data_IF_291145057696
#
_entry.id   IF_291145057696
#
_cell.length_a   1.000
_cell.length_b   1.000
_cell.length_c   1.000
_cell.angle_alpha   90.00
_cell.angle_beta   90.00
_cell.angle_gamma   90.00
#
_symmetry.space_group_name_H-M   'P 1'
#
loop_
_entity.id
_entity.type
_entity.pdbx_description
1 polymer ?
#
# COMPACT_ATOMS: atom_id res chain seq x y z
N UNK A 1 -2.85 29.62 25.74
CA UNK A 1 -3.31 28.61 26.57
C UNK A 1 -3.83 28.29 25.04
N UNK A 2 -4.46 26.53 25.49
CA UNK A 2 -4.52 25.34 24.38
C UNK A 2 -6.08 25.64 24.05
N UNK A 3 -6.81 25.30 22.85
CA UNK A 3 -8.13 24.64 22.79
C UNK A 3 -8.11 23.96 22.11
N UNK A 4 -8.32 22.55 22.33
CA UNK A 4 -8.80 21.42 21.82
C UNK A 4 -9.85 21.13 22.11
N UNK A 5 -11.18 20.30 20.56
CA UNK A 5 -11.79 20.20 20.84
C UNK A 5 -12.19 18.84 20.20
N UNK A 6 -12.68 17.64 21.11
CA UNK A 6 -12.82 16.45 21.13
C UNK A 6 -14.10 16.09 21.13
N UNK A 7 -14.63 15.82 20.17
CA UNK A 7 -16.39 15.26 20.06
C UNK A 7 -16.69 13.90 19.37
N UNK A 8 -16.51 13.37 21.02
CA UNK A 8 -17.12 11.73 21.20
C UNK A 8 -18.55 11.81 21.50
N UNK A 9 -19.17 11.04 20.09
CA UNK A 9 -20.80 10.65 20.41
C UNK A 9 -20.75 9.29 20.81
N UNK A 10 -21.59 9.39 22.52
CA UNK A 10 -22.11 8.19 22.73
C UNK A 10 -23.52 8.06 22.47
N UNK A 11 -23.94 7.24 22.08
CA UNK A 11 -25.96 6.90 21.81
C UNK A 11 -26.11 6.07 22.90
N UNK A 12 -27.13 6.35 23.76
CA UNK A 12 -27.22 5.76 25.10
C UNK A 12 -28.48 4.49 24.45
N UNK A 13 -28.10 3.03 25.06
CA UNK A 13 -29.37 2.30 25.27
C UNK A 13 -30.97 3.11 25.92
N UNK A 14 -31.39 2.98 25.36
CA UNK A 14 -32.94 2.94 25.98
C UNK A 14 -34.08 2.13 25.95
N UNK A 15 -34.57 1.02 26.56
CA UNK A 15 -35.54 0.45 27.14
C UNK A 15 -36.79 0.28 26.66
N UNK A 16 -37.65 -0.32 25.76
CA UNK A 16 -39.03 -0.28 25.94
C UNK A 16 -39.54 -1.81 26.15
N UNK A 17 -40.01 -2.65 27.17
CA UNK A 17 -40.44 -3.41 27.81
C UNK A 17 -42.21 -2.44 27.19
N UNK A 18 -43.19 -4.17 26.54
CA UNK A 18 -44.44 -4.43 27.69
C UNK A 18 -44.83 -5.48 26.55
N UNK A 19 -45.21 -6.56 27.49
CA UNK A 19 -46.81 -7.54 26.83
C UNK A 19 -46.95 -7.79 25.76
N UNK A 20 -47.42 -9.02 25.28
CA UNK A 20 -47.80 -9.91 25.95
C UNK A 20 -49.29 -10.85 25.30
N UNK A 21 -49.67 -12.25 25.44
CA UNK A 21 -50.42 -13.02 25.09
C UNK A 21 -51.10 -13.13 23.59
N UNK A 22 -50.92 -14.51 24.24
CA UNK A 22 -51.98 -15.59 23.25
C UNK A 22 -51.61 -16.17 22.14
N UNK A 23 -51.60 -17.58 22.08
CA UNK A 23 -51.94 -18.57 21.09
C UNK A 23 -52.79 -18.87 20.32
N UNK A 24 -52.99 -18.79 18.96
CA UNK A 24 -54.08 -20.08 18.31
C UNK A 24 -53.46 -21.40 17.70
N UNK A 25 -53.93 -22.42 17.25
CA UNK A 25 -52.97 -23.72 16.67
C UNK A 25 -54.19 -23.61 15.29
N UNK A 26 -53.28 -24.29 14.36
CA UNK A 26 -53.84 -25.15 13.30
C UNK A 26 -53.88 -24.75 11.73
N UNK A 27 -52.23 -26.01 11.24
CA UNK A 27 -52.63 -26.71 10.01
C UNK A 27 -53.07 -26.10 8.94
N UNK A 28 -52.27 -26.13 7.58
CA UNK A 28 -52.42 -27.21 6.32
C UNK A 28 -51.06 -27.31 5.98
N UNK A 29 -50.46 -28.57 5.37
CA UNK A 29 -49.53 -28.12 4.26
C UNK A 29 -49.75 -29.00 3.14
N UNK A 30 -49.35 -28.84 1.82
CA UNK A 30 -47.90 -28.17 1.28
C UNK A 30 -48.17 -28.00 -0.19
N UNK A 31 -47.57 -26.83 -0.51
CA UNK A 31 -47.47 -26.59 -2.02
C UNK A 31 -46.18 -25.84 -2.49
N UNK A 32 -45.30 -26.81 -3.07
CA UNK A 32 -43.96 -26.29 -4.23
C UNK A 32 -43.35 -24.71 -3.26
N UNK A 33 -42.22 -24.69 -2.80
CA UNK A 33 -41.36 -23.85 -2.55
C UNK A 33 -39.92 -24.75 -3.07
N UNK A 34 -39.52 -24.41 -4.08
CA UNK A 34 -38.16 -24.70 -4.35
C UNK A 34 -37.16 -24.97 -3.29
N UNK A 35 -36.08 -25.76 -2.96
CA UNK A 35 -35.24 -26.02 -1.88
C UNK A 35 -34.04 -24.75 -2.79
N UNK A 36 -34.51 -23.45 -1.51
CA UNK A 36 -33.49 -22.49 -1.20
C UNK A 36 -32.26 -23.09 -1.02
N UNK A 37 -31.17 -23.60 -1.18
CA UNK A 37 -29.98 -23.94 -0.77
C UNK A 37 -29.80 -22.70 0.28
N UNK A 38 -29.84 -23.27 1.25
CA UNK A 38 -29.14 -22.32 2.23
C UNK A 38 -27.64 -22.32 1.87
N UNK A 39 -27.28 -20.80 1.15
CA UNK A 39 -26.33 -20.18 1.06
C UNK A 39 -25.96 -20.07 2.64
N UNK A 40 -24.86 -20.84 2.74
CA UNK A 40 -23.87 -20.86 4.17
C UNK A 40 -23.83 -18.92 3.83
N UNK A 41 -24.17 -18.25 4.45
CA UNK A 41 -23.83 -16.77 5.12
C UNK A 41 -22.37 -17.26 5.91
N UNK A 42 -21.37 -17.21 4.81
CA UNK A 42 -19.83 -17.41 5.18
C UNK A 42 -19.93 -16.05 6.27
N UNK A 43 -19.74 -16.33 7.25
CA UNK A 43 -19.21 -14.71 7.92
C UNK A 43 -18.24 -13.99 7.47
N UNK A 44 -17.79 -13.44 6.75
CA UNK A 44 -17.05 -13.05 6.20
C UNK A 44 -16.22 -11.43 6.98
N UNK A 45 -16.60 -11.13 8.49
CA UNK A 45 -16.43 -9.91 8.80
C UNK A 45 -15.04 -10.48 9.96
N UNK A 46 -14.48 -11.64 10.18
CA UNK A 46 -13.42 -12.29 10.85
C UNK A 46 -12.20 -12.16 9.39
N UNK A 47 -12.58 -11.85 8.41
CA UNK A 47 -11.46 -11.64 7.36
C UNK A 47 -10.74 -10.68 7.50
N UNK A 48 -11.61 -9.34 7.48
CA UNK A 48 -11.03 -7.83 7.41
C UNK A 48 -9.96 -7.88 8.61
N UNK A 49 -9.97 -8.66 9.73
CA UNK A 49 -8.81 -8.65 10.98
C UNK A 49 -8.03 -10.54 11.08
N UNK A 50 -7.91 -10.69 9.93
CA UNK A 50 -6.83 -11.82 9.76
C UNK A 50 -5.76 -11.09 9.70
N UNK A 51 -4.58 -11.96 10.59
CA UNK A 51 -3.65 -11.76 10.67
C UNK A 51 -2.63 -11.49 9.10
N UNK A 52 -3.48 -12.38 8.06
CA UNK A 52 -3.03 -12.21 6.31
C UNK A 52 -3.49 -11.15 5.80
N UNK A 53 -4.79 -10.37 5.79
CA UNK A 53 -5.43 -9.16 5.79
C UNK A 53 -4.16 -8.16 5.88
N UNK A 54 -3.83 -8.41 7.03
CA UNK A 54 -2.73 -7.28 7.42
C UNK A 54 -1.59 -6.90 7.12
N UNK A 55 -1.25 -8.46 6.46
CA UNK A 55 -0.11 -8.23 5.83
C UNK A 55 -0.14 -8.09 4.33
N UNK A 56 -0.83 -8.38 3.82
CA UNK A 56 -0.89 -7.88 2.32
C UNK A 56 -1.53 -6.21 2.33
N UNK A 57 -1.84 -5.65 3.18
CA UNK A 57 -2.06 -4.18 3.18
C UNK A 57 -0.69 -3.80 3.71
N UNK A 58 0.05 -4.22 4.81
CA UNK A 58 1.60 -3.69 4.95
C UNK A 58 2.35 -3.73 3.88
N UNK A 59 2.37 -5.28 2.84
CA UNK A 59 3.06 -4.85 1.63
C UNK A 59 2.70 -4.57 0.83
N UNK A 60 1.54 -4.44 0.77
CA UNK A 60 1.05 -3.53 -0.43
C UNK A 60 1.24 -2.08 -0.22
N UNK A 61 1.35 -1.74 1.05
CA UNK A 61 1.96 0.18 1.18
C UNK A 61 3.08 0.02 1.08
N UNK A 62 4.25 -1.19 1.57
CA UNK A 62 5.65 -1.00 0.99
C UNK A 62 5.99 -1.23 -0.35
N UNK A 63 5.36 -1.47 -1.07
CA UNK A 63 5.54 -1.89 -2.30
C UNK A 63 5.01 -0.13 -3.01
N UNK A 64 3.92 0.32 -2.62
CA UNK A 64 3.70 1.37 -3.10
C UNK A 64 4.99 2.67 -2.60
N UNK A 65 5.36 2.43 -1.63
CA UNK A 65 7.07 3.18 -0.75
C UNK A 65 7.55 2.76 -1.92
N UNK A 66 8.29 1.52 -2.33
CA UNK A 66 9.07 1.59 -3.21
C UNK A 66 9.07 2.14 -4.40
N UNK A 67 8.16 2.12 -5.07
CA UNK A 67 7.61 2.66 -6.23
C UNK A 67 8.38 4.30 -6.37
N UNK A 68 7.72 4.84 -5.42
CA UNK A 68 7.49 6.20 -4.72
C UNK A 68 9.15 6.24 -4.76
N UNK A 69 9.83 5.83 -4.26
CA UNK A 69 11.60 5.72 -3.47
C UNK A 69 12.07 5.65 -5.24
N UNK A 70 12.23 4.63 -6.40
CA UNK A 70 12.00 4.32 -7.31
C UNK A 70 12.03 5.62 -8.06
N UNK A 71 11.01 6.11 -8.35
CA UNK A 71 10.47 7.09 -9.36
C UNK A 71 11.43 8.39 -9.06
N UNK A 72 11.68 8.51 -7.44
CA UNK A 72 12.61 9.69 -7.49
C UNK A 72 14.31 9.67 -7.43
N UNK A 73 14.60 8.20 -6.93
CA UNK A 73 15.62 8.00 -7.47
C UNK A 73 15.88 8.17 -9.12
N UNK A 74 14.93 7.67 -9.95
CA UNK A 74 15.49 7.65 -11.09
C UNK A 74 14.90 8.91 -11.98
N UNK A 75 14.55 10.27 -11.09
CA UNK A 75 14.50 11.49 -11.31
C UNK A 75 15.87 12.21 -11.39
N UNK A 76 16.31 11.86 -10.42
CA UNK A 76 17.45 12.48 -10.18
C UNK A 76 18.76 12.11 -10.47
N UNK A 77 18.83 11.01 -11.30
CA UNK A 77 19.96 10.39 -11.92
C UNK A 77 20.98 10.88 -12.62
N UNK A 78 20.67 11.68 -13.26
CA UNK A 78 20.68 12.23 -14.36
C UNK A 78 21.65 13.60 -13.61
N UNK A 79 20.96 14.23 -12.86
CA UNK A 79 21.87 15.93 -11.98
C UNK A 79 22.51 15.00 -10.92
N UNK A 80 22.70 13.65 -10.59
CA UNK A 80 23.54 13.43 -9.49
C UNK A 80 24.76 13.04 -10.39
N UNK A 81 24.17 11.94 -11.67
CA UNK A 81 26.13 11.84 -12.45
C UNK A 81 26.78 13.02 -12.70
N UNK A 82 25.67 14.15 -13.58
CA UNK A 82 26.43 15.42 -14.14
C UNK A 82 27.39 16.31 -13.14
N UNK A 83 26.30 16.26 -11.57
CA UNK A 83 27.01 17.31 -10.21
C UNK A 83 28.29 15.84 -9.99
N UNK A 84 28.32 14.73 -9.72
CA UNK A 84 29.40 14.01 -10.00
C UNK A 84 30.71 14.23 -10.95
N UNK A 85 30.80 14.40 -12.12
CA UNK A 85 31.18 14.90 -13.37
C UNK A 85 31.48 16.33 -13.08
N UNK A 86 30.93 17.46 -12.61
CA UNK A 86 31.60 17.99 -12.42
C UNK A 86 32.43 18.50 -11.25
N UNK A 87 32.35 18.13 -9.79
CA UNK A 87 32.60 17.60 -8.41
C UNK A 87 34.48 17.11 -8.98
N UNK A 88 34.42 16.48 -9.91
CA UNK A 88 35.52 16.10 -10.86
C UNK A 88 36.30 17.42 -10.91
N UNK A 89 35.76 17.68 -12.22
CA UNK A 89 35.65 19.52 -13.36
C UNK A 89 35.91 20.40 -12.12
N UNK A 90 35.71 20.70 -11.09
CA UNK A 90 36.02 21.64 -9.96
C UNK A 90 37.39 21.53 -9.40
N UNK A 91 38.02 20.17 -9.45
CA UNK A 91 39.33 19.65 -8.83
C UNK A 91 40.42 20.03 -9.69
N UNK A 92 40.16 20.01 -11.24
CA UNK A 92 41.07 20.31 -12.22
C UNK A 92 41.25 21.41 -12.37
N UNK A 93 40.28 22.19 -12.64
CA UNK A 93 39.77 23.73 -12.93
C UNK A 93 40.65 24.98 -12.39
N UNK A 94 41.58 25.20 -12.85
CA UNK A 94 42.24 26.34 -12.46
C UNK A 94 41.88 27.47 -12.54
N UNK A 95 41.23 27.69 -13.97
CA UNK A 95 40.58 29.25 -13.74
C UNK A 95 39.26 29.70 -13.03
N UNK A 96 39.63 30.46 -11.98
CA UNK A 96 38.82 31.49 -10.66
C UNK A 96 37.32 31.54 -11.48
N UNK A 97 37.14 32.22 -12.94
CA UNK A 97 35.96 32.22 -13.31
C UNK A 97 34.79 30.99 -13.64
N UNK A 98 35.91 30.33 -14.24
CA UNK A 98 35.28 28.54 -14.57
C UNK A 98 34.75 28.11 -13.35
N UNK A 99 35.83 27.98 -12.46
CA UNK A 99 35.35 27.33 -10.67
C UNK A 99 33.98 27.95 -10.30
N UNK A 100 34.18 29.21 -10.71
CA UNK A 100 32.85 30.09 -9.58
C UNK A 100 31.25 29.51 -11.09
N UNK A 101 31.66 29.46 -11.99
CA UNK A 101 30.25 29.26 -12.78
C UNK A 101 29.85 27.22 -12.50
N UNK A 102 31.44 26.59 -12.31
CA UNK A 102 31.04 24.92 -12.19
C UNK A 102 29.75 25.17 -10.64
N UNK A 103 30.89 25.58 -10.06
CA UNK A 103 29.95 25.79 -8.28
C UNK A 103 29.24 26.25 -8.33
N UNK A 104 28.50 27.32 -9.20
CA UNK A 104 27.23 27.62 -9.38
C UNK A 104 25.93 26.31 -9.98
N UNK A 105 26.47 25.96 -11.00
CA UNK A 105 25.69 24.67 -11.28
C UNK A 105 25.57 23.85 -10.84
N UNK A 106 26.62 23.64 -9.64
CA UNK A 106 26.52 21.97 -8.59
C UNK A 106 25.60 22.87 -7.51
N UNK A 107 25.90 23.73 -7.41
CA UNK A 107 24.34 24.19 -6.19
C UNK A 107 23.18 24.09 -6.62
N UNK A 108 23.01 24.31 -7.80
CA UNK A 108 21.48 24.36 -8.42
C UNK A 108 21.18 22.65 -8.35
N UNK A 109 21.78 21.84 -9.38
CA UNK A 109 21.73 20.96 -9.31
C UNK A 109 21.78 19.76 -7.72
N UNK A 110 22.15 20.47 -6.60
CA UNK A 110 22.11 20.06 -5.39
C UNK A 110 20.80 20.20 -4.57
N UNK A 111 20.30 21.54 -5.20
CA UNK A 111 19.41 22.01 -4.92
C UNK A 111 17.92 21.12 -5.52
N UNK A 112 18.31 21.16 -6.81
CA UNK A 112 17.44 20.17 -7.02
C UNK A 112 16.85 18.61 -6.49
N UNK A 113 18.12 17.95 -6.57
CA UNK A 113 18.54 16.54 -5.75
C UNK A 113 17.37 16.78 -4.19
N UNK A 114 18.43 17.75 -4.09
CA UNK A 114 17.60 18.12 -2.32
C UNK A 114 15.89 17.70 -2.65
N UNK A 115 15.51 18.54 -3.41
CA UNK A 115 14.08 19.42 -3.49
C UNK A 115 13.19 18.03 -4.21
N UNK A 116 13.50 16.93 -4.83
CA UNK A 116 12.93 15.86 -5.50
C UNK A 116 13.18 14.72 -3.92
N UNK A 117 14.07 14.28 -3.50
CA UNK A 117 14.53 13.58 -2.13
C UNK A 117 13.70 14.55 -1.46
N UNK A 118 13.22 15.35 -0.69
CA UNK A 118 12.68 15.90 0.40
C UNK A 118 11.16 15.68 -0.21
N UNK A 119 10.37 15.92 -1.04
CA UNK A 119 9.05 15.78 -1.93
C UNK A 119 8.91 14.22 -2.29
N UNK A 120 9.91 13.32 -2.30
CA UNK A 120 9.51 11.70 -1.87
C UNK A 120 9.01 11.11 -0.99
N UNK A 121 7.34 11.51 -0.52
CA UNK A 121 6.04 11.20 0.43
C UNK A 121 5.50 10.43 -0.68
N UNK A 122 5.04 9.18 0.49
CA UNK A 122 3.98 8.44 0.13
C UNK A 122 3.28 7.82 2.37
N UNK A 123 1.63 8.35 1.57
CA UNK A 123 1.22 8.69 3.06
C UNK A 123 1.46 9.72 4.05
N UNK A 124 1.99 10.84 3.61
CA UNK A 124 2.48 11.68 4.48
C UNK A 124 3.88 11.73 5.06
N UNK A 125 4.50 10.18 5.12
CA UNK A 125 5.80 10.33 5.65
C UNK A 125 6.89 10.18 4.48
N UNK A 126 8.24 10.27 4.48
CA UNK A 126 9.13 10.04 3.46
C UNK A 126 9.87 9.00 3.37
N UNK A 127 9.79 8.39 2.19
CA UNK A 127 10.01 6.84 1.56
C UNK A 127 11.75 6.34 1.98
N UNK A 128 12.44 7.80 2.41
CA UNK A 128 13.60 7.29 2.44
C UNK A 128 14.26 7.45 4.01
N UNK A 129 12.70 7.66 5.17
CA UNK A 129 13.10 7.82 6.44
C UNK A 129 12.94 6.44 7.37
N UNK A 130 12.83 4.93 6.63
CA UNK A 130 12.37 4.12 7.18
C UNK A 130 13.05 2.55 6.40
N UNK A 131 13.32 1.67 7.17
CA UNK A 131 14.03 0.35 6.25
C UNK A 131 12.68 -0.68 5.76
N UNK A 132 12.45 -1.05 5.00
CA UNK A 132 11.26 -2.37 4.65
C UNK A 132 11.82 -3.72 4.58
N UNK A 133 11.43 -4.36 5.29
CA UNK A 133 11.66 -5.68 5.51
C UNK A 133 10.73 -6.49 5.19
N UNK A 134 11.00 -7.89 5.22
CA UNK A 134 10.39 -8.97 4.26
C UNK A 134 9.51 -9.63 5.39
N UNK A 135 8.72 -10.76 5.35
CA UNK A 135 7.90 -11.24 6.51
C UNK A 135 8.83 -11.43 7.16
N UNK A 136 9.99 -11.85 7.24
CA UNK A 136 11.03 -12.89 7.90
C UNK A 136 11.80 -11.95 8.47
N UNK A 137 11.38 -10.40 8.64
CA UNK A 137 12.29 -9.55 9.56
C UNK A 137 13.49 -9.42 8.69
N UNK A 138 13.58 -9.58 7.98
CA UNK A 138 15.02 -9.11 6.63
C UNK A 138 15.08 -7.81 6.45
N UNK A 139 15.84 -7.08 6.38
CA UNK A 139 16.05 -5.72 5.68
C UNK A 139 15.89 -5.73 4.10
N UNK A 140 15.16 -5.56 3.46
CA UNK A 140 15.80 -5.65 1.65
C UNK A 140 15.25 -4.18 1.15
N UNK A 141 15.59 -3.52 1.97
CA UNK A 141 15.54 -1.82 1.36
C UNK A 141 16.24 -0.79 2.50
N UNK A 142 17.60 -0.34 2.45
CA UNK A 142 18.04 0.28 3.66
C UNK A 142 17.73 1.85 2.97
N UNK A 143 16.87 1.98 3.43
CA UNK A 143 16.76 3.48 2.72
C UNK A 143 17.69 4.82 3.60
N UNK A 144 17.92 4.69 4.90
CA UNK A 144 18.68 5.45 5.46
C UNK A 144 20.48 5.91 4.91
N UNK A 145 20.56 4.55 3.90
CA UNK A 145 22.11 4.21 2.90
C UNK A 145 22.43 5.97 2.13
N UNK A 146 21.22 6.60 2.07
CA UNK A 146 21.66 7.07 1.14
C UNK A 146 21.37 8.77 1.48
N UNK A 147 22.55 9.92 1.77
CA UNK A 147 22.39 11.03 2.41
C UNK A 147 23.06 11.55 1.17
N UNK A 148 22.35 12.71 1.73
CA UNK A 148 22.36 14.21 0.94
C UNK A 148 24.07 14.86 0.75
N UNK A 149 24.23 14.62 2.22
CA UNK A 149 25.92 15.09 2.45
C UNK A 149 26.85 14.62 1.76
N UNK A 150 26.55 13.21 1.30
CA UNK A 150 27.91 12.46 0.82
C UNK A 150 28.05 13.36 -0.56
N UNK A 151 26.94 14.39 -1.10
CA UNK A 151 27.26 14.73 -2.89
C UNK A 151 28.60 15.82 -2.71
N UNK A 152 28.42 16.13 -1.37
CA UNK A 152 29.85 17.78 -0.58
C UNK A 152 31.28 16.70 -0.65
N UNK A 153 31.14 15.48 -0.57
CA UNK A 153 32.27 14.97 0.22
C UNK A 153 32.75 14.10 -0.90
N UNK A 154 31.65 13.29 -1.47
CA UNK A 154 32.07 12.10 -2.30
C UNK A 154 30.27 12.12 -3.39
N UNK A 155 30.71 12.61 -4.38
CA UNK A 155 29.47 12.67 -5.20
C UNK A 155 29.52 11.50 -6.12
N UNK A 156 30.94 10.95 -6.10
CA UNK A 156 30.98 9.43 -6.68
C UNK A 156 30.39 8.28 -5.70
N UNK A 157 30.65 8.47 -5.20
CA UNK A 157 29.77 7.31 -3.92
C UNK A 157 28.73 7.56 -3.95
N UNK A 158 28.30 8.92 -3.56
CA UNK A 158 26.78 8.76 -3.61
C UNK A 158 26.28 8.36 -4.61
N UNK A 159 26.66 9.36 -6.06
CA UNK A 159 26.25 8.22 -7.46
C UNK A 159 25.84 6.50 -7.27
N UNK A 160 27.16 5.92 -6.24
CA UNK A 160 27.03 4.36 -6.79
C UNK A 160 25.97 3.77 -5.57
N UNK A 161 26.05 4.71 -4.75
CA UNK A 161 24.64 4.08 -3.31
C UNK A 161 23.66 4.40 -4.02
N UNK A 162 23.19 5.37 -4.95
CA UNK A 162 21.90 5.49 -6.18
C UNK A 162 21.92 4.19 -6.69
N UNK A 163 22.91 4.18 -6.97
CA UNK A 163 22.26 2.98 -8.23
C UNK A 163 22.39 1.76 -7.66
N UNK A 164 22.98 1.28 -6.48
CA UNK A 164 22.62 0.18 -5.11
C UNK A 164 20.93 0.59 -4.80
N UNK A 165 20.81 1.53 -4.71
CA UNK A 165 19.34 1.84 -3.99
C UNK A 165 18.25 1.41 -5.43
N UNK A 166 18.42 1.68 -6.19
CA UNK A 166 17.71 1.48 -7.28
C UNK A 166 17.85 -0.26 -7.84
N UNK A 167 18.54 -0.98 -7.24
CA UNK A 167 19.16 -2.27 -7.52
C UNK A 167 18.10 -2.91 -6.72
N UNK A 168 18.41 -2.46 -5.15
CA UNK A 168 17.88 -2.93 -3.58
C UNK A 168 16.42 -2.72 -4.21
N UNK A 169 15.62 -1.38 -4.57
CA UNK A 169 13.92 -1.51 -4.57
C UNK A 169 13.90 -2.27 -5.96
N UNK A 170 14.04 -2.58 -6.83
CA UNK A 170 14.18 -3.93 -7.84
C UNK A 170 13.33 -4.85 -7.05
N UNK A 171 14.51 -5.49 -6.26
CA UNK A 171 14.60 -6.90 -5.62
C UNK A 171 13.75 -6.88 -4.74
N UNK A 172 13.80 -5.87 -3.94
CA UNK A 172 12.56 -5.65 -2.82
C UNK A 172 11.26 -5.58 -3.21
N UNK A 173 10.79 -4.94 -4.08
CA UNK A 173 9.51 -5.44 -5.08
C UNK A 173 9.45 -6.46 -5.45
N UNK A 174 9.86 -7.00 -6.28
CA UNK A 174 9.84 -8.76 -6.44
C UNK A 174 9.61 -9.68 -5.52
N UNK A 175 10.18 -9.84 -4.42
CA UNK A 175 10.38 -10.14 -3.24
C UNK A 175 8.81 -9.84 -2.18
N UNK A 176 8.35 -8.47 -2.35
CA UNK A 176 7.55 -8.06 -1.67
C UNK A 176 5.86 -8.42 -2.61
N UNK A 177 6.29 -9.06 -4.13
CA UNK A 177 5.27 -9.11 -5.17
C UNK A 177 4.93 -10.68 -4.74
N UNK A 178 5.95 -11.43 -4.51
CA UNK A 178 6.07 -12.95 -4.07
C UNK A 178 5.28 -13.38 -2.84
N UNK A 179 5.83 -12.34 -2.05
CA UNK A 179 4.80 -12.73 -0.45
C UNK A 179 3.74 -12.00 -0.54
N UNK A 180 2.79 -11.06 -1.34
CA UNK A 180 1.42 -10.63 -1.50
C UNK A 180 0.77 -12.02 -2.46
N UNK A 181 1.63 -11.96 -3.19
CA UNK A 181 0.95 -13.41 -4.12
C UNK A 181 0.47 -14.72 -2.88
N UNK A 182 1.67 -15.28 -2.44
CA UNK A 182 1.49 -16.28 -1.08
C UNK A 182 0.83 -15.83 -0.31
N UNK A 183 0.53 -14.62 0.02
CA UNK A 183 -0.25 -14.37 1.64
C UNK A 183 -2.05 -13.91 1.15
N UNK A 184 -1.85 -14.18 -0.26
CA UNK A 184 -3.34 -14.07 -1.18
C UNK A 184 -3.42 -15.70 -1.30
N UNK A 185 -2.81 -16.73 -1.71
CA UNK A 185 -3.21 -17.33 -1.95
C UNK A 185 -3.40 -17.84 -0.73
N UNK A 186 -3.09 -18.01 0.18
CA UNK A 186 -3.21 -18.38 1.98
C UNK A 186 -4.78 -18.05 2.21
N UNK A 187 -5.05 -16.56 1.88
CA UNK A 187 -6.43 -16.14 2.30
C UNK A 187 -7.53 -17.48 1.33
N UNK A 188 -7.38 -17.07 -0.02
CA UNK A 188 -7.92 -17.98 -1.02
C UNK A 188 -8.67 -19.75 0.04
N UNK A 189 -7.37 -19.81 0.30
CA UNK A 189 -7.31 -21.49 0.28
C UNK A 189 -8.05 -21.53 1.89
N UNK A 190 -8.27 -20.80 3.15
CA UNK A 190 -8.69 -20.78 3.99
C UNK A 190 -10.47 -20.74 4.25
N UNK A 191 -10.78 -19.76 3.09
CA UNK A 191 -12.58 -20.09 2.84
C UNK A 191 -12.65 -21.19 1.65
N UNK A 192 -12.25 -22.00 1.45
CA UNK A 192 -12.51 -23.43 1.16
C UNK A 192 -13.78 -23.01 -0.70
N UNK A 193 -12.92 -22.39 -0.75
CA UNK A 193 -13.50 -21.65 -2.43
C UNK A 193 -11.99 -22.29 -2.98
N UNK A 194 -12.25 -23.45 -3.70
CA UNK A 194 -11.21 -23.76 -5.02
C UNK A 194 -11.53 -22.92 -6.22
N UNK A 195 -10.98 -21.68 -6.55
CA UNK A 195 -10.48 -20.82 -7.71
C UNK A 195 -10.21 -22.06 -8.23
N UNK A 196 -10.88 -22.45 -9.14
CA UNK A 196 -10.24 -23.26 -10.23
C UNK A 196 -9.52 -22.68 -11.03
N UNK A 197 -8.43 -23.11 -11.30
CA UNK A 197 -6.78 -22.87 -11.78
C UNK A 197 -7.60 -22.62 -13.01
N UNK A 198 -7.82 -21.22 -13.38
CA UNK A 198 -7.87 -20.95 -14.73
C UNK A 198 -6.74 -20.23 -15.50
N UNK A 199 -5.58 -21.19 -16.00
CA UNK A 199 -4.76 -21.14 -17.28
C UNK A 199 -4.54 -18.93 -17.43
N UNK A 200 -4.31 -18.06 -16.29
CA UNK A 200 -4.14 -16.98 -16.53
C UNK A 200 -2.43 -16.89 -17.16
N UNK A 201 -2.34 -16.34 -18.17
CA UNK A 201 -1.46 -16.55 -18.71
C UNK A 201 -0.95 -14.77 -18.05
N UNK A 202 0.45 -14.57 -17.33
CA UNK A 202 1.64 -13.65 -17.09
C UNK A 202 1.43 -12.44 -17.95
N UNK A 203 0.71 -11.53 -17.17
CA UNK A 203 0.31 -10.16 -17.69
C UNK A 203 0.30 -9.40 -15.91
N UNK A 204 0.91 -8.30 -15.48
CA UNK A 204 1.04 -7.81 -14.98
C UNK A 204 0.07 -7.15 -13.99
N UNK A 205 -1.16 -7.49 -14.05
CA UNK A 205 -2.40 -6.44 -13.93
C UNK A 205 -2.87 -7.90 -13.06
N UNK A 206 -2.41 -8.96 -13.19
CA UNK A 206 -3.40 -10.24 -12.31
C UNK A 206 -3.71 -9.99 -10.65
N UNK A 207 -2.32 -9.44 -10.37
CA UNK A 207 -2.28 -9.21 -8.55
C UNK A 207 -3.25 -8.16 -8.00
N UNK A 208 -3.55 -6.82 -9.02
CA UNK A 208 -4.09 -6.11 -8.72
C UNK A 208 -5.86 -6.52 -9.14
N UNK A 209 -6.03 -6.88 -9.71
CA UNK A 209 -7.41 -7.58 -10.03
C UNK A 209 -7.82 -8.93 -9.06
N UNK A 210 -6.80 -9.49 -8.13
CA UNK A 210 -7.13 -10.37 -7.42
C UNK A 210 -7.59 -9.40 -5.83
N UNK A 211 -6.63 -8.48 -6.23
CA UNK A 211 -7.00 -7.53 -4.86
C UNK A 211 -8.37 -6.57 -4.79
N UNK A 212 -8.63 -6.05 -5.98
CA UNK A 212 -9.92 -6.09 -6.38
C UNK A 212 -11.11 -6.82 -6.21
N UNK A 213 -10.88 -7.63 -6.32
CA UNK A 213 -12.32 -8.90 -6.19
C UNK A 213 -12.12 -9.34 -4.59
N UNK A 214 -11.00 -8.98 -3.71
CA UNK A 214 -10.94 -9.59 -2.25
C UNK A 214 -11.79 -8.17 -1.61
N UNK A 215 -11.39 -7.13 -2.26
CA UNK A 215 -12.02 -5.95 -1.11
C UNK A 215 -13.36 -5.44 -2.06
N UNK A 216 -13.74 -6.02 -3.52
CA UNK A 216 -15.61 -5.82 -3.71
C UNK A 216 -16.23 -6.51 -3.40
N UNK A 217 -15.89 -7.75 -2.87
CA UNK A 217 -16.95 -8.65 -2.04
C UNK A 217 -16.93 -8.45 -0.51
N UNK A 218 -16.59 -7.52 0.03
CA UNK A 218 -17.02 -6.54 1.27
C UNK A 218 -17.91 -5.41 1.05
N UNK A 219 -18.18 -4.87 -0.39
CA UNK A 219 -18.85 -3.53 -0.64
C UNK A 219 -20.64 -4.64 -1.21
N UNK A 220 -20.48 -5.66 -1.72
CA UNK A 220 -22.00 -5.96 -2.27
C UNK A 220 -22.52 -6.79 -0.40
N UNK A 221 -22.66 -5.92 0.78
CA UNK A 221 -23.28 -6.02 1.48
C UNK A 221 -24.40 -4.34 1.14
N UNK A 222 -24.06 -3.34 0.50
CA UNK A 222 -24.63 -2.96 0.06
C UNK A 222 -25.96 -2.84 -0.43
N UNK A 223 -26.21 -4.40 -1.29
CA UNK A 223 -27.56 -5.05 -1.65
C UNK A 223 -28.11 -5.05 -0.42
N UNK A 224 -28.51 -4.51 0.38
CA UNK A 224 -29.94 -4.27 1.35
C UNK A 224 -31.05 -4.27 0.51
N UNK A 225 -31.59 -5.53 0.02
CA UNK A 225 -32.85 -5.98 0.06
C UNK A 225 -33.35 -5.21 -0.47
N UNK A 226 -33.93 -5.13 -1.69
CA UNK A 226 -35.19 -3.85 -2.36
C UNK A 226 -36.23 -5.03 -2.17
N UNK A 227 -36.61 -6.15 -1.52
CA UNK A 227 -37.51 -7.16 -1.62
C UNK A 227 -38.19 -7.07 -0.08
N UNK A 228 -37.33 -6.30 0.69
CA UNK A 228 -37.52 -5.84 2.09
C UNK A 228 -38.44 -4.28 2.60
N UNK A 229 -37.56 -3.46 1.47
CA UNK A 229 -38.02 -1.92 1.55
C UNK A 229 -39.44 -1.98 0.86
N UNK A 230 -39.82 -2.61 -0.10
CA UNK A 230 -41.12 -2.52 -0.89
C UNK A 230 -42.13 -3.44 0.38
N UNK A 231 -41.90 -4.94 1.27
CA UNK A 231 -42.56 -4.96 2.14
C UNK A 231 -43.24 -4.39 3.39
N UNK A 232 -42.15 -3.22 3.35
CA UNK A 232 -42.16 -1.97 4.86
C UNK A 232 -42.84 -0.81 4.27
N UNK A 233 -43.21 -0.91 3.08
CA UNK A 233 -43.82 0.28 2.22
C UNK A 233 -45.00 -0.63 1.73
N UNK A 234 -45.33 -1.47 1.65
CA UNK A 234 -47.18 -1.87 0.84
C UNK A 234 -47.90 -2.01 2.49
#
# INVERSE_FOLDING_TARGET
>A
MKITASTSQTLKQEELKSKGSKATKQAQDPKDSPKADKAKSVDVSGIKDSQLAQNLKNTNSDIGRLQVAQKSLKTIESDVKKFAELADEDKETFDKGEKDDIRTQMQDLKKNIESVLKKATFEGTSVFAKNIKDGSGNVIFNAPKLKVGLLDTDAKKFYDILKEQQSEIKDAIDTLKEQADNDAEKLNAKDGVKVAKQDAKETDGSFLRKLDSLFRVSHDTDKLNNQRVQELLA
#
